data_IF_752797372550
#
_entry.id   IF_752797372550
#
_cell.length_a   1.000
_cell.length_b   1.000
_cell.length_c   1.000
_cell.angle_alpha   90.00
_cell.angle_beta   90.00
_cell.angle_gamma   90.00
#
_symmetry.space_group_name_H-M   'P 1'
#
loop_
_entity.id
_entity.type
_entity.pdbx_description
1 polymer ?
#
# COMPACT_ATOMS: atom_id res chain seq x y z
N UNK A 1 -16.10 72.61 -1.52
CA UNK A 1 -15.09 71.63 -0.66
C UNK A 1 -15.41 70.19 -1.06
N UNK A 2 -14.51 69.44 -1.51
CA UNK A 2 -14.23 68.18 -2.48
C UNK A 2 -14.06 67.38 -1.28
N UNK A 3 -14.92 66.24 -1.53
CA UNK A 3 -14.43 65.02 -1.05
C UNK A 3 -13.99 64.19 -2.15
N UNK A 4 -13.46 63.01 -1.34
CA UNK A 4 -13.06 62.23 -1.93
C UNK A 4 -13.49 60.59 -2.27
N UNK A 5 -13.39 59.91 -3.60
CA UNK A 5 -13.77 58.40 -3.33
C UNK A 5 -13.52 57.73 -2.38
N UNK A 6 -14.26 56.51 -1.79
CA UNK A 6 -13.38 55.30 -1.79
C UNK A 6 -14.13 54.19 -1.81
N UNK A 7 -13.96 53.76 -3.06
CA UNK A 7 -14.67 52.50 -4.24
C UNK A 7 -13.69 51.47 -3.00
N UNK A 8 -14.44 50.73 -2.01
CA UNK A 8 -14.24 49.26 -1.50
C UNK A 8 -14.58 47.97 -2.55
N UNK A 9 -13.14 47.84 -3.31
CA UNK A 9 -13.04 46.65 -4.13
C UNK A 9 -12.91 45.38 -2.99
N UNK A 10 -14.16 44.77 -3.02
CA UNK A 10 -14.31 43.51 -2.73
C UNK A 10 -13.65 42.39 -3.56
N UNK A 11 -12.45 42.14 -2.98
CA UNK A 11 -12.05 40.68 -3.94
C UNK A 11 -12.07 39.34 -2.94
N UNK A 12 -13.29 39.32 -4.36
CA UNK A 12 -13.57 37.89 -3.34
C UNK A 12 -12.81 36.50 -4.42
N UNK A 13 -11.86 35.87 -3.00
CA UNK A 13 -10.83 35.19 -3.49
C UNK A 13 -11.85 33.85 -3.16
N UNK A 14 -11.70 33.40 -4.70
CA UNK A 14 -11.92 31.95 -5.46
C UNK A 14 -11.46 31.03 -4.66
N UNK A 15 -11.97 29.94 -2.85
CA UNK A 15 -11.10 29.04 -2.40
C UNK A 15 -11.51 27.98 -2.94
N UNK A 16 -10.40 27.56 -3.85
CA UNK A 16 -10.18 26.30 -4.76
C UNK A 16 -9.93 25.55 -3.87
N UNK A 17 -10.99 24.71 -3.34
CA UNK A 17 -10.91 23.80 -2.25
C UNK A 17 -10.53 22.48 -3.14
N UNK A 18 -9.01 22.18 -3.47
CA UNK A 18 -8.53 21.31 -3.78
C UNK A 18 -8.96 19.81 -2.92
N UNK A 19 -10.20 19.19 -3.33
CA UNK A 19 -10.65 18.05 -3.08
C UNK A 19 -9.50 17.21 -3.64
N UNK A 20 -8.11 17.05 -2.43
CA UNK A 20 -7.40 15.95 -3.18
C UNK A 20 -8.54 14.60 -3.22
N UNK A 21 -8.83 13.70 -4.24
CA UNK A 21 -9.35 12.83 -4.97
C UNK A 21 -9.32 11.49 -4.28
N UNK A 22 -9.68 11.13 -2.92
CA UNK A 22 -9.59 10.46 -1.94
C UNK A 22 -9.34 9.11 -2.60
N UNK A 23 -7.53 8.25 -2.92
CA UNK A 23 -7.65 7.19 -3.68
C UNK A 23 -8.77 6.27 -2.72
N UNK A 24 -9.76 5.77 -3.63
CA UNK A 24 -10.09 4.55 -3.14
C UNK A 24 -10.17 2.99 -3.60
N UNK A 25 -9.03 2.62 -3.51
CA UNK A 25 -9.26 0.87 -3.59
C UNK A 25 -9.75 0.30 -1.72
N UNK A 26 -10.61 0.02 -2.20
CA UNK A 26 -11.34 -1.47 -1.07
C UNK A 26 -10.33 -1.70 -0.62
N UNK A 27 -9.37 -2.75 -1.43
CA UNK A 27 -8.60 -3.83 -1.13
C UNK A 27 -7.29 -3.09 -0.24
N UNK A 28 -6.97 -1.96 -0.56
CA UNK A 28 -5.74 -1.02 0.37
C UNK A 28 -6.45 -0.75 1.23
N UNK A 29 -7.94 -0.10 1.69
CA UNK A 29 -8.51 0.31 2.93
C UNK A 29 -8.55 -0.69 3.70
N UNK A 30 -8.53 -2.26 3.47
CA UNK A 30 -8.49 -3.20 4.38
C UNK A 30 -7.49 -2.95 5.55
N UNK A 31 -6.23 -2.80 5.04
CA UNK A 31 -5.61 -2.51 6.27
C UNK A 31 -5.74 -1.77 6.85
N UNK A 32 -6.42 -0.03 6.68
CA UNK A 32 -7.01 0.70 7.65
C UNK A 32 -7.77 0.07 8.53
N UNK A 33 -8.76 -0.76 8.20
CA UNK A 33 -9.72 -1.46 8.90
C UNK A 33 -9.18 -2.31 10.13
N UNK A 34 -8.18 -3.15 9.59
CA UNK A 34 -7.64 -3.85 10.39
C UNK A 34 -6.52 -3.19 11.14
N UNK A 35 -6.05 -1.93 11.09
CA UNK A 35 -5.68 -0.73 11.96
C UNK A 35 -6.35 -0.52 12.92
N UNK A 36 -7.24 -0.03 12.20
CA UNK A 36 -8.57 0.24 13.41
C UNK A 36 -9.17 -0.63 14.69
N UNK A 37 -9.39 -1.71 14.14
CA UNK A 37 -9.43 -2.88 15.15
C UNK A 37 -8.17 -3.49 16.27
N UNK A 38 -6.78 -3.80 15.66
CA UNK A 38 -6.20 -4.27 16.16
C UNK A 38 -4.73 -3.34 16.82
N UNK A 39 -5.08 -1.74 16.06
CA UNK A 39 -4.48 -0.76 16.72
C UNK A 39 -2.67 -1.21 17.07
N UNK A 40 -2.43 -1.85 15.86
CA UNK A 40 -0.59 -1.80 15.61
C UNK A 40 0.18 -0.76 15.88
N UNK A 41 -0.48 0.39 15.41
CA UNK A 41 0.14 1.93 15.38
C UNK A 41 0.75 2.15 13.67
N UNK A 42 0.58 3.42 13.38
CA UNK A 42 0.80 3.92 12.00
C UNK A 42 2.23 3.93 11.92
N UNK A 43 3.74 3.03 12.32
CA UNK A 43 4.64 2.78 12.19
C UNK A 43 4.67 1.22 11.78
N UNK A 44 3.78 0.61 12.29
CA UNK A 44 3.68 -1.02 12.12
C UNK A 44 3.41 -1.49 10.26
N UNK A 45 3.23 -2.53 10.70
CA UNK A 45 3.28 -3.15 9.23
C UNK A 45 1.63 -3.00 8.31
N UNK A 46 0.72 -2.64 9.04
CA UNK A 46 -0.68 -2.72 8.38
C UNK A 46 -0.68 -1.35 7.49
N UNK A 47 -0.21 -0.15 7.99
CA UNK A 47 -0.11 1.25 7.63
C UNK A 47 1.14 1.84 7.11
N UNK A 48 2.44 1.24 7.32
CA UNK A 48 3.62 1.61 7.16
C UNK A 48 3.69 1.46 5.97
N UNK A 49 3.76 -0.21 5.71
CA UNK A 49 4.11 -0.75 4.34
C UNK A 49 3.04 -1.53 3.91
N UNK A 50 1.69 -2.14 4.58
CA UNK A 50 0.85 -2.62 3.53
C UNK A 50 -0.36 -1.86 2.99
N UNK A 51 -0.43 -0.94 3.55
CA UNK A 51 -1.27 -0.25 2.99
C UNK A 51 -0.74 1.07 2.17
N UNK A 52 0.58 1.54 2.65
CA UNK A 52 1.19 2.17 1.88
C UNK A 52 1.74 1.78 0.69
N UNK A 53 2.13 0.19 0.60
CA UNK A 53 2.51 -0.29 -1.05
C UNK A 53 1.60 -0.97 -1.63
N UNK A 54 0.20 -0.85 -0.96
CA UNK A 54 -0.43 -1.16 -1.84
C UNK A 54 -1.44 -0.59 -2.57
N UNK A 55 -1.40 0.61 -2.29
CA UNK A 55 -2.07 1.74 -3.18
C UNK A 55 -0.97 2.12 -3.96
N UNK A 56 0.49 2.29 -3.98
CA UNK A 56 1.73 2.68 -4.60
C UNK A 56 1.54 1.53 -5.75
N UNK A 57 0.98 0.15 -5.98
CA UNK A 57 0.71 -0.76 -6.75
C UNK A 57 -0.30 -1.02 -7.34
N UNK A 58 -0.89 0.45 -6.96
CA UNK A 58 -2.34 0.81 -7.65
C UNK A 58 -2.08 2.04 -8.73
N UNK A 59 -0.89 2.45 -9.01
CA UNK A 59 -0.75 3.89 -9.24
C UNK A 59 -0.31 3.82 -10.93
N UNK A 60 -1.90 4.08 -11.84
CA UNK A 60 -1.76 4.19 -13.31
C UNK A 60 -0.55 4.33 -13.54
N UNK A 61 0.45 5.40 -13.35
CA UNK A 61 1.40 5.90 -13.93
C UNK A 61 2.55 4.48 -13.83
N UNK A 62 3.06 4.02 -12.57
CA UNK A 62 3.62 3.14 -12.64
C UNK A 62 3.20 1.03 -12.83
N UNK A 63 1.58 1.28 -12.69
CA UNK A 63 1.30 0.02 -13.51
C UNK A 63 1.10 0.26 -14.69
N UNK A 64 1.31 1.16 -15.73
CA UNK A 64 1.04 1.06 -16.97
C UNK A 64 2.69 0.73 -17.62
N UNK A 65 3.49 1.14 -16.20
CA UNK A 65 5.09 0.63 -17.33
C UNK A 65 5.45 -1.10 -16.82
N UNK A 66 4.11 -2.01 -16.67
CA UNK A 66 4.29 -2.99 -15.99
C UNK A 66 3.87 -4.12 -17.36
N UNK A 67 4.53 -4.80 -17.87
CA UNK A 67 4.26 -5.89 -18.93
C UNK A 67 2.69 -6.77 -18.52
N UNK A 68 2.09 -7.45 -19.02
CA UNK A 68 0.61 -7.79 -18.62
C UNK A 68 1.18 -9.10 -17.56
N UNK A 69 2.44 -9.85 -17.46
CA UNK A 69 2.33 -10.99 -16.54
C UNK A 69 3.49 -10.19 -15.31
N UNK A 70 3.62 -8.59 -15.57
CA UNK A 70 3.91 -8.19 -14.41
C UNK A 70 3.31 -7.77 -13.60
N UNK A 71 1.98 -7.04 -14.39
CA UNK A 71 0.50 -6.84 -13.83
C UNK A 71 0.35 -8.13 -12.95
N UNK A 72 -0.37 -9.19 -13.91
CA UNK A 72 -0.68 -10.35 -13.11
C UNK A 72 0.01 -10.73 -11.85
N UNK A 73 1.27 -10.59 -12.36
CA UNK A 73 2.26 -11.31 -10.84
C UNK A 73 2.06 -10.47 -9.46
N UNK A 74 1.85 -8.86 -9.96
CA UNK A 74 1.64 -8.03 -8.50
C UNK A 74 0.46 -8.06 -8.26
N UNK A 75 -0.73 -7.83 -8.67
CA UNK A 75 -1.93 -8.50 -8.75
C UNK A 75 -2.38 -9.54 -7.69
N UNK A 76 -1.87 -10.46 -8.20
CA UNK A 76 -1.76 -11.83 -6.83
C UNK A 76 -1.47 -11.53 -6.42
N UNK A 77 0.30 -10.97 -5.95
CA UNK A 77 0.94 -10.64 -4.69
C UNK A 77 -0.25 -10.00 -3.67
N UNK A 78 -0.52 -8.67 -4.00
CA UNK A 78 -1.61 -8.17 -3.11
C UNK A 78 -2.97 -8.61 -2.44
N UNK A 79 -3.44 -9.77 -3.15
CA UNK A 79 -4.72 -10.46 -3.11
C UNK A 79 -3.99 -11.26 -2.13
N UNK A 80 -2.85 -12.15 -2.53
CA UNK A 80 -2.23 -13.40 -1.55
C UNK A 80 -1.91 -13.00 -0.30
N UNK A 81 -1.45 -11.65 -0.32
CA UNK A 81 -1.11 -10.97 1.35
C UNK A 81 -2.47 -10.33 2.18
N UNK A 82 -3.11 -10.31 1.30
CA UNK A 82 -4.66 -10.23 2.09
C UNK A 82 -5.12 -11.29 2.66
N UNK A 83 -5.30 -12.13 1.55
CA UNK A 83 -5.70 -13.36 2.15
C UNK A 83 -4.95 -13.87 3.62
N UNK A 84 -3.66 -14.09 2.86
CA UNK A 84 -3.24 -14.49 4.58
C UNK A 84 -3.44 -13.51 6.10
N UNK A 85 -2.74 -12.34 5.17
CA UNK A 85 -2.69 -11.39 6.80
C UNK A 85 -4.61 -11.99 7.60
N UNK A 86 -5.70 -11.51 6.73
CA UNK A 86 -6.99 -11.57 7.12
C UNK A 86 -7.16 -12.98 7.84
N UNK A 87 -6.65 -14.17 7.27
CA UNK A 87 -6.88 -15.55 8.10
C UNK A 87 -5.67 -15.10 9.16
N UNK A 88 -4.46 -15.15 9.47
CA UNK A 88 -3.83 -14.75 10.07
C UNK A 88 -4.64 -13.52 11.39
N UNK A 89 -5.45 -12.72 11.29
CA UNK A 89 -5.87 -11.93 12.31
C UNK A 89 -7.34 -12.52 12.81
N UNK A 90 -7.81 -13.61 11.46
CA UNK A 90 -9.21 -13.91 12.28
C UNK A 90 -9.06 -15.00 13.13
N UNK A 91 -7.78 -15.22 13.86
CA UNK A 91 -7.09 -16.21 14.58
C UNK A 91 -7.15 -15.63 16.09
N UNK A 92 -7.02 -14.50 16.32
CA UNK A 92 -6.30 -13.54 17.48
C UNK A 92 -7.57 -12.70 17.74
N UNK A 93 -7.35 -12.00 18.66
CA UNK A 93 -8.19 -11.12 19.89
C UNK A 93 -7.03 -9.77 19.49
N UNK A 94 -7.96 -8.74 19.34
CA UNK A 94 -8.67 -7.99 19.04
C UNK A 94 -8.50 -6.97 20.73
N UNK A 95 -7.72 -5.78 21.04
CA UNK A 95 -7.00 -5.38 20.27
C UNK A 95 -5.33 -5.77 20.96
N UNK A 96 -4.22 -5.47 19.71
CA UNK A 96 -3.28 -6.22 19.83
C UNK A 96 -2.17 -5.23 20.99
N UNK A 97 -1.58 -6.42 21.55
CA UNK A 97 -0.30 -5.77 22.49
C UNK A 97 1.08 -5.63 21.69
N UNK A 98 1.84 -5.06 22.19
CA UNK A 98 3.65 -4.47 21.03
C UNK A 98 3.81 -5.98 20.67
N UNK A 99 3.82 -7.10 21.47
CA UNK A 99 4.20 -8.32 21.09
C UNK A 99 3.49 -8.83 19.56
N UNK A 100 2.26 -9.34 19.79
CA UNK A 100 1.51 -9.58 19.00
C UNK A 100 1.35 -8.40 17.26
N UNK A 101 1.45 -7.49 17.42
CA UNK A 101 1.72 -6.48 16.37
C UNK A 101 3.62 -6.76 15.90
N UNK A 102 4.69 -7.16 16.92
CA UNK A 102 5.93 -7.13 16.22
C UNK A 102 5.94 -8.66 15.71
N UNK A 103 4.82 -9.41 16.38
CA UNK A 103 4.61 -10.95 15.19
C UNK A 103 3.99 -11.32 14.31
N UNK A 104 2.91 -10.28 14.19
CA UNK A 104 2.12 -10.22 12.86
C UNK A 104 3.07 -9.13 11.66
N UNK A 105 4.23 -8.34 12.21
CA UNK A 105 5.25 -8.20 11.43
C UNK A 105 6.35 -9.06 10.88
N UNK A 106 6.80 -9.70 11.43
CA UNK A 106 7.63 -11.08 11.81
C UNK A 106 6.98 -11.47 10.65
N UNK A 107 5.66 -12.33 10.85
CA UNK A 107 5.26 -13.45 10.11
C UNK A 107 4.78 -12.56 8.55
N UNK A 108 4.76 -11.20 8.34
CA UNK A 108 4.25 -10.87 7.12
C UNK A 108 5.48 -10.51 6.62
N UNK A 109 6.68 -10.28 6.31
CA UNK A 109 7.93 -10.43 6.75
C UNK A 109 8.44 -11.84 5.91
N UNK A 110 8.61 -12.45 6.97
CA UNK A 110 9.53 -13.87 6.45
C UNK A 110 8.38 -15.09 6.28
N UNK A 111 7.46 -15.27 6.45
CA UNK A 111 6.17 -15.98 5.80
C UNK A 111 5.82 -15.58 4.64
N UNK A 112 5.03 -14.65 4.97
CA UNK A 112 3.95 -14.54 3.73
C UNK A 112 4.34 -13.81 2.58
N UNK A 113 5.12 -12.86 2.63
CA UNK A 113 5.62 -12.45 1.39
C UNK A 113 6.80 -12.94 0.57
N UNK A 114 7.84 -13.89 1.69
CA UNK A 114 8.01 -14.91 0.17
C UNK A 114 7.41 -16.17 -0.14
N UNK A 115 6.09 -16.16 0.54
CA UNK A 115 5.08 -17.68 -0.21
C UNK A 115 4.72 -16.62 -1.22
N UNK A 116 3.89 -15.60 -0.94
CA UNK A 116 2.97 -14.93 -2.40
C UNK A 116 3.92 -14.81 -3.07
N UNK A 117 5.27 -14.17 -3.50
CA UNK A 117 6.09 -13.64 -3.98
C UNK A 117 6.16 -14.88 -4.91
N UNK A 118 6.33 -16.01 -4.30
CA UNK A 118 6.90 -17.76 -4.78
C UNK A 118 5.38 -17.80 -5.78
N UNK A 119 5.00 -18.03 -5.06
CA UNK A 119 3.06 -18.13 -5.58
C UNK A 119 2.50 -17.69 -6.61
N UNK A 120 2.95 -16.36 -6.68
CA UNK A 120 2.13 -15.24 -7.57
C UNK A 120 3.54 -15.39 -9.09
N UNK A 121 4.53 -16.10 -8.72
CA UNK A 121 5.35 -16.36 -10.01
C UNK A 121 6.45 -15.08 -9.93
N UNK A 122 6.48 -13.78 -9.26
CA UNK A 122 7.31 -12.77 -9.25
C UNK A 122 8.67 -12.82 -9.38
N UNK A 123 9.27 -14.24 -8.54
CA UNK A 123 10.22 -14.80 -8.49
C UNK A 123 10.89 -15.14 -10.01
N UNK A 124 9.92 -15.23 -10.93
CA UNK A 124 10.32 -16.12 -12.50
C UNK A 124 10.09 -14.58 -13.15
N UNK A 125 9.93 -13.70 -12.94
CA UNK A 125 9.65 -12.41 -14.28
C UNK A 125 11.00 -11.87 -14.45
N UNK A 126 11.19 -11.56 -15.58
CA UNK A 126 12.29 -10.57 -15.73
C UNK A 126 12.18 -9.28 -15.66
N UNK A 127 13.28 -8.59 -15.02
CA UNK A 127 13.52 -7.46 -14.66
C UNK A 127 12.62 -6.52 -15.20
N UNK A 128 12.55 -6.50 -16.58
CA UNK A 128 11.76 -5.82 -17.38
C UNK A 128 10.04 -5.33 -17.30
N UNK A 129 9.75 -7.02 -16.91
CA UNK A 129 8.25 -7.28 -16.41
C UNK A 129 7.62 -5.97 -15.49
N UNK A 130 8.11 -5.79 -14.44
CA UNK A 130 8.01 -4.72 -13.70
C UNK A 130 9.01 -3.40 -13.06
N UNK A 131 9.99 -3.24 -14.28
CA UNK A 131 11.03 -2.43 -14.00
C UNK A 131 12.17 -2.72 -13.43
N UNK A 132 13.11 -2.98 -13.55
CA UNK A 132 14.58 -3.79 -13.06
C UNK A 132 14.85 -2.97 -11.42
N UNK A 133 14.78 -2.35 -11.05
CA UNK A 133 15.04 -1.16 -10.11
C UNK A 133 13.82 -2.04 -8.89
N UNK A 134 12.63 -1.86 -9.16
CA UNK A 134 11.80 -2.69 -8.26
C UNK A 134 11.86 -3.98 -8.36
N UNK A 135 12.17 -5.00 -9.53
CA UNK A 135 12.02 -5.99 -9.51
C UNK A 135 13.31 -6.49 -8.51
N UNK A 136 14.66 -6.17 -8.45
CA UNK A 136 16.11 -6.21 -7.93
C UNK A 136 15.33 -5.91 -6.41
N UNK A 137 15.03 -5.01 -6.15
CA UNK A 137 14.55 -4.62 -4.65
C UNK A 137 13.50 -5.38 -4.23
N UNK A 138 12.56 -5.98 -4.77
CA UNK A 138 11.60 -7.19 -4.06
C UNK A 138 12.20 -8.19 -3.97
N UNK A 139 12.44 -8.75 -5.23
CA UNK A 139 13.55 -10.19 -5.47
C UNK A 139 14.74 -10.21 -4.55
N UNK A 140 15.52 -9.60 -4.15
CA UNK A 140 16.32 -9.06 -2.84
C UNK A 140 15.79 -9.69 -1.80
N UNK A 141 14.46 -8.93 -1.42
CA UNK A 141 13.67 -9.13 -0.11
C UNK A 141 13.46 -10.59 0.02
N UNK A 142 12.27 -10.69 -1.17
CA UNK A 142 11.05 -11.92 -0.78
C UNK A 142 11.18 -13.49 -1.86
N UNK A 143 12.05 -13.02 -2.76
CA UNK A 143 12.43 -14.34 -3.44
C UNK A 143 13.70 -15.37 -2.55
N UNK A 144 13.61 -16.19 -2.35
CA UNK A 144 14.08 -17.37 -1.52
C UNK A 144 15.29 -17.83 -3.15
N UNK A 145 16.78 -17.71 -2.67
CA UNK A 145 17.70 -18.29 -3.85
C UNK A 145 17.02 -19.53 -3.72
N UNK A 146 16.82 -20.07 -5.13
CA UNK A 146 16.93 -21.64 -4.85
C UNK A 146 18.39 -22.00 -4.44
N UNK A 147 18.00 -23.10 -3.59
CA UNK A 147 19.92 -23.81 -3.06
C UNK A 147 19.95 -24.86 -4.48
#
# INVERSE_FOLDING_TARGET
MKISALYTVVVVSAIHHFCASERIDPLCDEYQRWEDEYKCGPKEYLIAYAKHYCYLFTEPDLVATFTPIGKKSVFCIRLCLLDRTQKYLSDKKAPFNATDCAELNRVEHVDFHPECYQECGFCKLQPTDVGAALFKRLSTAFCKKSN
#
